data_IF_297009371715
#
_entry.id   IF_297009371715
#
_cell.length_a   1.000
_cell.length_b   1.000
_cell.length_c   1.000
_cell.angle_alpha   90.00
_cell.angle_beta   90.00
_cell.angle_gamma   90.00
#
_symmetry.space_group_name_H-M   'P 1'
#
loop_
_entity.id
_entity.type
_entity.pdbx_description
1 polymer ?
#
# COMPACT_ATOMS: atom_id res chain seq x y z
N UNK A 1 28.29 -43.88 -7.47
CA UNK A 1 28.77 -42.95 -8.76
C UNK A 1 27.36 -42.57 -8.12
N UNK A 2 26.18 -43.17 -8.25
CA UNK A 2 24.54 -43.14 -8.32
C UNK A 2 24.12 -42.12 -7.00
N UNK A 3 24.73 -42.43 -5.74
CA UNK A 3 24.16 -42.23 -4.51
C UNK A 3 24.89 -40.71 -4.43
N UNK A 4 26.15 -40.19 -5.22
CA UNK A 4 26.22 -38.81 -5.10
C UNK A 4 25.32 -37.62 -6.22
N UNK A 5 24.85 -38.56 -7.23
CA UNK A 5 24.21 -37.88 -8.23
C UNK A 5 22.75 -37.42 -7.51
N UNK A 6 22.12 -38.61 -6.71
CA UNK A 6 20.57 -38.52 -5.98
C UNK A 6 21.51 -37.45 -5.12
N UNK A 7 22.28 -37.33 -4.54
CA UNK A 7 22.91 -36.49 -3.43
C UNK A 7 22.67 -35.13 -3.71
N UNK A 8 23.28 -34.77 -5.30
CA UNK A 8 23.11 -33.51 -5.39
C UNK A 8 21.89 -32.96 -6.28
N UNK A 9 21.23 -33.77 -7.07
CA UNK A 9 20.31 -33.29 -7.24
C UNK A 9 18.77 -32.68 -5.89
N UNK A 10 18.92 -33.75 -4.73
CA UNK A 10 18.18 -33.38 -3.55
C UNK A 10 18.62 -32.03 -3.02
N UNK A 11 19.89 -31.72 -3.16
CA UNK A 11 20.83 -30.26 -2.51
C UNK A 11 20.37 -29.36 -3.49
N UNK A 12 20.23 -29.55 -5.31
CA UNK A 12 19.73 -28.24 -6.10
C UNK A 12 18.25 -28.41 -5.41
N UNK A 13 17.87 -29.02 -5.93
CA UNK A 13 16.25 -29.00 -5.83
C UNK A 13 16.29 -28.06 -4.49
N UNK A 14 16.53 -28.52 -3.27
CA UNK A 14 16.41 -27.82 -2.29
C UNK A 14 16.99 -26.43 -2.25
N UNK A 15 17.97 -26.39 -2.47
CA UNK A 15 18.32 -24.43 -2.81
C UNK A 15 17.53 -24.09 -3.35
N UNK A 16 17.11 -24.55 -4.86
CA UNK A 16 16.00 -23.91 -6.37
C UNK A 16 14.64 -23.34 -4.78
N UNK A 17 14.24 -24.23 -4.40
CA UNK A 17 12.89 -23.92 -3.90
C UNK A 17 13.26 -23.20 -2.36
N UNK A 18 14.45 -23.04 -1.73
CA UNK A 18 14.85 -22.03 -0.49
C UNK A 18 14.65 -20.53 -1.28
N UNK A 19 15.75 -20.59 -2.54
CA UNK A 19 15.54 -19.31 -2.95
C UNK A 19 14.39 -18.93 -3.52
N UNK A 20 13.70 -19.75 -4.34
CA UNK A 20 12.25 -19.31 -4.54
C UNK A 20 11.31 -18.97 -3.41
N UNK A 21 11.32 -19.53 -2.35
CA UNK A 21 10.79 -18.96 -1.24
C UNK A 21 11.27 -17.86 -0.94
N UNK A 22 12.70 -17.45 -0.59
CA UNK A 22 12.92 -15.96 -0.30
C UNK A 22 12.47 -15.55 -1.07
N UNK A 23 12.82 -15.19 -2.41
CA UNK A 23 12.67 -14.42 -3.12
C UNK A 23 11.08 -14.01 -3.49
N UNK A 24 10.35 -15.06 -3.03
CA UNK A 24 8.72 -15.12 -3.24
C UNK A 24 8.10 -13.90 -2.19
N UNK A 25 8.62 -14.38 -1.14
CA UNK A 25 8.53 -13.77 0.50
C UNK A 25 8.80 -12.29 0.27
N UNK A 26 10.04 -12.27 0.05
CA UNK A 26 11.18 -10.87 0.02
C UNK A 26 9.89 -9.74 -1.41
N UNK A 27 9.76 -10.50 -2.08
CA UNK A 27 8.58 -9.61 -2.80
C UNK A 27 7.04 -9.11 -2.42
N UNK A 28 6.65 -10.54 -1.85
CA UNK A 28 5.41 -10.34 -1.21
C UNK A 28 5.52 -9.42 -0.12
N UNK A 29 6.46 -8.73 0.49
CA UNK A 29 6.30 -8.65 1.91
C UNK A 29 7.10 -6.67 1.08
N UNK A 30 7.67 -6.88 0.59
CA UNK A 30 8.02 -5.79 0.35
C UNK A 30 6.61 -4.49 -1.09
N UNK A 31 5.61 -5.50 -1.62
CA UNK A 31 4.57 -4.81 -2.24
C UNK A 31 3.44 -4.68 -1.35
N UNK A 32 3.55 -5.85 -0.24
CA UNK A 32 2.61 -5.54 0.44
C UNK A 32 2.64 -3.98 1.91
N UNK A 33 3.67 -4.09 1.84
CA UNK A 33 4.02 -2.70 2.71
C UNK A 33 4.04 -1.64 1.91
N UNK A 34 4.40 -1.23 0.65
CA UNK A 34 4.38 -0.79 0.04
C UNK A 34 2.52 0.32 -0.16
N UNK A 35 1.87 -1.12 -0.29
CA UNK A 35 0.28 -0.87 -0.57
C UNK A 35 -0.07 -0.45 0.80
N UNK A 36 0.29 -1.14 1.41
CA UNK A 36 -0.55 -0.33 2.94
C UNK A 36 -0.31 1.08 3.65
N UNK A 37 1.27 1.17 3.32
CA UNK A 37 1.65 2.64 3.59
C UNK A 37 0.60 3.56 2.45
N UNK A 38 0.56 3.24 0.95
CA UNK A 38 0.34 4.26 0.46
C UNK A 38 -1.88 4.07 0.94
N UNK A 39 -2.58 3.07 1.28
CA UNK A 39 -3.56 3.53 1.72
C UNK A 39 -3.83 3.98 2.77
N UNK A 40 -2.87 4.04 3.98
CA UNK A 40 -2.88 4.84 5.49
C UNK A 40 -2.61 5.88 5.28
N UNK A 41 -1.37 6.57 4.66
CA UNK A 41 -1.95 7.62 3.39
C UNK A 41 -2.52 8.60 3.09
N UNK A 42 -3.35 7.69 2.37
CA UNK A 42 -4.52 8.68 1.68
C UNK A 42 -6.01 8.60 2.87
N UNK A 43 -5.79 7.49 3.59
CA UNK A 43 -6.90 7.64 4.40
C UNK A 43 -6.67 8.76 5.75
N UNK A 44 -5.42 9.08 6.06
CA UNK A 44 -5.16 9.95 6.98
C UNK A 44 -5.12 11.58 5.88
N UNK A 45 -4.99 11.56 5.01
CA UNK A 45 -5.40 12.51 3.82
C UNK A 45 -7.04 12.45 3.95
N UNK A 46 -7.78 12.33 3.59
CA UNK A 46 -9.28 11.69 3.74
C UNK A 46 -9.66 12.91 4.96
N UNK A 47 -9.26 11.89 6.23
CA UNK A 47 -9.78 12.09 7.40
C UNK A 47 -9.00 13.49 7.67
N UNK A 48 -7.95 14.50 7.38
CA UNK A 48 -7.39 15.68 7.44
C UNK A 48 -8.52 16.45 6.69
N UNK A 49 -9.14 16.07 4.94
CA UNK A 49 -9.36 16.90 4.91
C UNK A 49 -10.91 17.13 5.17
N UNK A 50 -11.75 16.07 5.74
CA UNK A 50 -12.56 16.28 6.41
C UNK A 50 -12.92 16.91 7.58
N UNK A 51 -12.36 16.82 8.26
CA UNK A 51 -11.78 17.71 9.60
C UNK A 51 -11.98 19.20 9.27
N UNK A 52 -11.13 19.19 8.26
CA UNK A 52 -10.44 20.68 8.20
C UNK A 52 -12.16 21.23 7.52
N UNK A 53 -13.04 20.72 6.35
CA UNK A 53 -14.23 20.90 6.01
C UNK A 53 -15.10 21.65 7.25
N UNK A 54 -15.13 20.39 8.23
CA UNK A 54 -16.04 20.35 9.38
C UNK A 54 -15.93 21.61 10.05
N UNK A 55 -15.13 22.54 9.62
CA UNK A 55 -14.27 23.62 10.67
C UNK A 55 -14.49 24.34 9.67
N UNK A 56 -15.08 24.63 8.71
CA UNK A 56 -15.35 25.73 7.87
C UNK A 56 -13.90 26.47 7.14
N UNK A 57 -12.78 25.79 7.40
CA UNK A 57 -11.22 26.29 6.44
C UNK A 57 -11.36 26.18 5.12
N UNK A 58 -10.72 27.70 4.69
CA UNK A 58 -10.75 27.39 2.96
C UNK A 58 -10.24 26.16 2.03
N UNK A 59 -10.82 26.26 0.99
CA UNK A 59 -10.79 25.10 0.04
C UNK A 59 -9.12 25.15 -0.47
N UNK A 60 -8.75 26.28 -0.72
CA UNK A 60 -7.34 26.27 -1.38
C UNK A 60 -6.35 26.13 0.06
N UNK A 61 -6.56 25.66 1.34
CA UNK A 61 -5.99 25.42 2.07
C UNK A 61 -5.72 23.99 2.51
N UNK A 62 -7.04 23.53 1.89
CA UNK A 62 -7.24 21.85 2.05
C UNK A 62 -6.14 21.55 1.13
N UNK A 63 -6.60 21.91 0.29
CA UNK A 63 -5.76 21.61 -1.33
C UNK A 63 -4.66 21.34 -1.01
N UNK A 64 -3.72 22.72 -0.25
CA UNK A 64 -1.98 22.85 -0.27
C UNK A 64 -1.85 21.84 0.85
N UNK A 65 -2.36 21.74 2.04
CA UNK A 65 -2.08 20.70 3.19
C UNK A 65 -2.08 19.30 2.97
N UNK A 66 -3.15 18.88 2.40
CA UNK A 66 -3.60 17.65 1.69
C UNK A 66 -2.95 17.10 0.35
N UNK A 67 -2.84 17.96 -0.39
CA UNK A 67 -1.90 17.80 -1.64
C UNK A 67 -3.03 17.12 -2.55
N UNK A 68 -4.62 16.95 -2.55
CA UNK A 68 -5.65 17.03 -3.13
C UNK A 68 -5.98 17.56 -4.30
N UNK A 69 -6.61 17.38 -5.41
CA UNK A 69 -7.12 18.11 -6.39
C UNK A 69 -8.35 18.81 -5.95
N UNK A 70 -8.68 19.68 -6.52
CA UNK A 70 -10.33 20.25 -6.67
C UNK A 70 -11.48 19.10 -6.50
N UNK A 71 -11.03 18.48 -7.49
CA UNK A 71 -12.21 17.72 -7.91
C UNK A 71 -12.06 15.98 -6.73
N UNK A 72 -10.28 15.94 -6.23
CA UNK A 72 -10.40 14.55 -5.11
C UNK A 72 -11.40 15.55 -3.86
N UNK A 73 -11.36 16.35 -4.16
CA UNK A 73 -11.68 17.60 -2.51
C UNK A 73 -13.37 17.40 -2.82
N UNK A 74 -13.67 17.62 -3.80
CA UNK A 74 -15.36 17.14 -4.50
C UNK A 74 -15.61 16.25 -3.78
N UNK A 75 -15.17 14.75 -4.14
CA UNK A 75 -15.14 13.59 -4.40
C UNK A 75 -15.58 13.40 -2.68
N UNK A 76 -14.48 13.57 -2.06
CA UNK A 76 -14.34 13.39 -0.70
C UNK A 76 -15.66 14.12 0.37
N UNK A 77 -16.03 15.34 -0.09
CA UNK A 77 -17.67 15.90 0.43
C UNK A 77 -18.64 15.31 -0.21
N UNK A 78 -18.51 15.04 -1.11
CA UNK A 78 -19.56 14.10 -1.51
C UNK A 78 -20.23 12.94 -1.04
N UNK A 79 -19.00 12.14 -1.03
CA UNK A 79 -19.33 10.86 -0.11
C UNK A 79 -19.29 11.55 1.76
N UNK A 80 -19.17 12.75 2.28
CA UNK A 80 -19.57 12.49 3.28
C UNK A 80 -21.06 13.17 3.07
N UNK A 81 -21.67 13.81 2.26
CA UNK A 81 -23.17 14.19 2.04
C UNK A 81 -23.77 13.03 2.09
N UNK A 82 -23.65 11.84 1.69
CA UNK A 82 -23.72 10.67 0.99
C UNK A 82 -24.35 9.72 2.64
N UNK A 83 -23.69 9.85 3.39
CA UNK A 83 -23.36 9.32 4.49
C UNK A 83 -24.05 10.16 5.86
N UNK A 84 -24.45 11.34 5.79
CA UNK A 84 -25.12 12.44 6.68
C UNK A 84 -27.27 12.23 6.26
#
# INVERSE_FOLDING_TARGET
MLAYLEKQLRKSRKEGLEEGLEKGLEKGLEKGRGEGRGEGKLEMGISVALAMLGNNEPEEKILLYTGFTPEQLAEIRDGRRSKG
#
